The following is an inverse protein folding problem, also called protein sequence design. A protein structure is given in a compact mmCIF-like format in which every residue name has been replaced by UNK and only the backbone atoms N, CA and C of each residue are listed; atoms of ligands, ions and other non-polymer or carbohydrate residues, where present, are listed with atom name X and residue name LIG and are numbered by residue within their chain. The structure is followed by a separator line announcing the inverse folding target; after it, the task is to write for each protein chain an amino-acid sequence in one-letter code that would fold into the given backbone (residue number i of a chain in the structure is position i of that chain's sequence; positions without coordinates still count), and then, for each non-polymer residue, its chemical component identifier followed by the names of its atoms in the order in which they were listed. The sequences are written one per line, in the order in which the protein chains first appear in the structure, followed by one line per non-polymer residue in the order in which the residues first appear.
data_IF_436144870177
#
_entry.id   IF_436144870177
#
_cell.length_a   1.000
_cell.length_b   1.000
_cell.length_c   1.000
_cell.angle_alpha   90.00
_cell.angle_beta   90.00
_cell.angle_gamma   90.00
#
_symmetry.space_group_name_H-M   'P 1'
#
loop_
_entity.id
_entity.type
_entity.pdbx_description
1 polymer ?
#
# COMPACT_ATOMS: atom_id res chain seq x y z
N UNK A 1 -22.68 -14.16 -5.94
CA UNK A 1 -22.44 -12.72 -5.16
C UNK A 1 -23.17 -12.04 -6.64
N UNK A 2 -24.21 -11.65 -7.33
CA UNK A 2 -24.91 -10.90 -8.00
C UNK A 2 -25.40 -10.03 -7.74
N UNK A 3 -24.22 -9.28 -7.22
CA UNK A 3 -24.47 -7.90 -6.46
C UNK A 3 -23.57 -6.52 -7.15
N UNK A 4 -24.56 -5.83 -8.02
CA UNK A 4 -24.14 -4.71 -8.00
C UNK A 4 -23.35 -3.96 -7.81
N UNK A 5 -21.86 -3.30 -7.98
CA UNK A 5 -20.83 -2.35 -7.05
C UNK A 5 -20.31 -1.41 -7.51
N UNK A 6 -20.51 -0.37 -7.40
CA UNK A 6 -19.54 0.81 -7.95
C UNK A 6 -18.66 0.67 -8.73
N UNK A 7 -17.71 0.62 -9.52
CA UNK A 7 -16.46 0.72 -10.10
C UNK A 7 -15.66 0.97 -9.30
N UNK A 8 -14.51 -0.36 -8.97
CA UNK A 8 -13.61 0.06 -8.20
C UNK A 8 -12.07 -0.87 -8.90
N UNK A 9 -11.25 -0.80 -8.59
CA UNK A 9 -10.06 -1.33 -8.76
C UNK A 9 -9.32 -1.62 -7.68
N UNK A 10 -8.52 -2.33 -7.77
CA UNK A 10 -7.25 -2.71 -6.73
C UNK A 10 -6.35 -2.78 -7.65
N UNK A 11 -4.82 -1.97 -7.55
CA UNK A 11 -3.68 -2.12 -7.88
C UNK A 11 -2.75 -2.26 -6.94
N UNK A 12 -1.65 -3.06 -7.35
CA UNK A 12 -0.40 -3.24 -6.76
C UNK A 12 0.84 -2.64 -7.02
N UNK A 13 1.33 -1.62 -6.08
CA UNK A 13 2.28 -0.96 -6.67
C UNK A 13 3.59 -1.64 -5.60
N UNK A 14 4.44 -1.83 -6.45
CA UNK A 14 5.49 -2.24 -5.62
C UNK A 14 7.01 -1.63 -5.91
N UNK A 15 7.79 -1.16 -5.25
CA UNK A 15 9.14 -0.91 -5.15
C UNK A 15 10.16 -2.31 -4.64
N UNK A 16 10.88 -2.38 -5.66
CA UNK A 16 11.61 -4.12 -6.03
C UNK A 16 12.73 -3.70 -5.01
N UNK A 17 13.14 -2.78 -4.71
CA UNK A 17 14.31 -2.31 -4.08
C UNK A 17 13.84 -2.62 -2.35
N UNK A 18 13.35 -1.54 -2.21
CA UNK A 18 12.64 -1.98 -0.78
C UNK A 18 11.81 -3.03 -0.50
N UNK A 19 11.14 -3.72 -1.31
CA UNK A 19 10.34 -4.40 -0.99
C UNK A 19 11.30 -5.93 -0.66
N UNK A 20 12.86 -6.23 -1.60
CA UNK A 20 13.60 -6.82 -1.09
C UNK A 20 14.20 -6.57 0.26
N UNK A 21 15.05 -5.17 0.32
CA UNK A 21 15.52 -5.18 2.20
C UNK A 21 14.11 -5.94 3.00
N UNK A 22 12.90 -5.37 2.79
CA UNK A 22 12.12 -6.01 3.82
C UNK A 22 11.99 -7.28 4.01
N UNK A 23 11.75 -7.98 3.14
CA UNK A 23 12.05 -9.44 3.13
C UNK A 23 13.04 -10.21 3.70
N UNK A 24 14.21 -9.40 3.65
CA UNK A 24 15.51 -9.56 4.44
C UNK A 24 15.39 -9.57 5.70
N UNK A 25 14.40 -8.60 6.17
CA UNK A 25 14.23 -8.21 7.67
C UNK A 25 13.43 -8.81 8.42
N UNK A 26 12.24 -9.13 7.31
CA UNK A 26 11.35 -10.10 7.90
C UNK A 26 10.42 -11.23 6.59
N UNK A 27 10.62 -12.49 6.88
CA UNK A 27 10.52 -13.10 5.85
C UNK A 27 8.74 -13.67 5.71
N UNK A 28 7.86 -13.16 6.69
CA UNK A 28 6.64 -12.97 5.99
C UNK A 28 5.99 -11.87 6.03
N UNK A 29 6.65 -11.06 6.37
CA UNK A 29 6.13 -9.31 5.34
C UNK A 29 5.78 -9.41 3.82
N UNK A 30 5.75 -10.72 3.28
CA UNK A 30 5.14 -10.54 1.99
C UNK A 30 3.70 -10.60 2.02
N UNK A 31 3.36 -11.10 3.13
CA UNK A 31 1.68 -10.98 3.54
C UNK A 31 1.20 -9.89 3.63
N UNK A 32 1.57 -8.62 3.90
CA UNK A 32 1.59 -7.17 3.67
C UNK A 32 2.10 -6.12 1.99
N UNK A 33 2.43 -7.43 1.01
CA UNK A 33 2.77 -7.05 0.15
C UNK A 33 2.17 -7.36 -1.17
N UNK A 34 1.94 -6.94 -2.31
CA UNK A 34 2.30 -5.35 -2.81
C UNK A 34 1.79 -3.60 -1.69
N UNK A 35 1.92 -2.25 -2.00
CA UNK A 35 1.53 -1.42 -1.32
C UNK A 35 0.07 -1.38 -2.32
N UNK A 36 -1.15 -1.74 -1.71
CA UNK A 36 -2.55 -1.60 -2.37
C UNK A 36 -2.74 0.03 -2.84
N UNK A 37 -2.96 0.34 -3.91
CA UNK A 37 -3.83 1.52 -4.06
C UNK A 37 -5.38 1.16 -4.69
N UNK A 38 -6.20 1.84 -4.10
CA UNK A 38 -7.71 1.72 -4.88
C UNK A 38 -7.91 2.95 -5.51
N UNK A 39 -8.42 2.87 -6.77
CA UNK A 39 -9.40 3.06 -8.03
C UNK A 39 -10.55 3.03 -8.03
N UNK A 40 -11.76 4.08 -7.17
CA UNK A 40 -13.03 3.81 -6.75
C UNK A 40 -13.70 5.24 -7.35
N UNK A 41 -15.03 4.74 -8.05
CA UNK A 41 -15.94 5.83 -8.38
C UNK A 41 -16.58 6.35 -6.40
N UNK A 42 -16.86 8.08 -6.54
CA UNK A 42 -17.31 7.92 -5.04
C UNK A 42 -18.01 9.15 -5.47
N UNK A 43 -19.11 9.47 -5.08
CA UNK A 43 -19.87 10.69 -5.46
C UNK A 43 -19.69 11.76 -6.66
N UNK A 44 -19.89 10.43 -7.63
CA UNK A 44 -19.90 10.94 -9.03
C UNK A 44 -18.52 11.50 -9.27
N UNK A 45 -17.66 11.16 -8.97
CA UNK A 45 -15.61 11.75 -8.67
C UNK A 45 -15.14 10.41 -9.06
N UNK A 46 -13.89 10.35 -9.26
CA UNK A 46 -12.93 9.14 -8.72
C UNK A 46 -12.28 9.35 -7.85
N UNK A 47 -11.99 8.72 -6.60
CA UNK A 47 -11.14 8.36 -5.60
C UNK A 47 -9.64 7.82 -5.98
N UNK A 48 -8.71 8.38 -5.55
CA UNK A 48 -7.29 7.42 -5.35
C UNK A 48 -6.69 7.16 -3.97
N UNK A 49 -7.24 5.77 -3.67
CA UNK A 49 -6.14 5.63 -1.71
C UNK A 49 -5.28 4.51 -1.71
N UNK A 50 -4.24 5.36 -0.96
CA UNK A 50 -3.11 4.00 -1.16
C UNK A 50 -3.11 3.62 0.13
N UNK A 51 -2.65 2.77 0.54
CA UNK A 51 -2.33 1.38 1.94
C UNK A 51 -1.57 2.74 2.60
N UNK A 52 -1.56 2.61 3.86
CA UNK A 52 -0.45 3.26 4.95
C UNK A 52 0.18 1.79 5.12
N UNK A 53 1.55 1.87 5.11
CA UNK A 53 2.50 1.30 5.04
C UNK A 53 2.87 0.71 6.55
N UNK A 54 2.90 1.87 7.66
CA UNK A 54 3.31 2.03 8.75
C UNK A 54 2.32 1.49 9.20
N UNK A 55 0.72 1.35 9.03
CA UNK A 55 -0.55 0.98 9.94
C UNK A 55 -0.38 -0.35 9.46
N UNK A 56 -0.13 -0.59 7.99
CA UNK A 56 0.16 -1.98 7.40
C UNK A 56 0.78 -2.81 8.13
N UNK A 57 2.39 -2.95 8.01
CA UNK A 57 3.61 -3.68 8.99
C UNK A 57 3.26 -3.48 10.52
N UNK A 58 3.18 -2.95 11.22
CA UNK A 58 2.87 -2.62 12.80
C UNK A 58 2.17 -3.87 12.95
N UNK A 59 1.19 -4.70 12.31
CA UNK A 59 0.69 -5.89 12.87
C UNK A 59 1.81 -6.92 12.60
N UNK A 60 2.89 -6.97 12.49
CA UNK A 60 4.47 -7.58 11.96
C UNK A 60 5.48 -7.33 13.52
N UNK A 61 4.97 -6.18 14.31
CA UNK A 61 5.67 -6.71 15.72
C UNK A 61 7.07 -6.33 15.44
N UNK A 62 8.02 -5.86 14.34
CA UNK A 62 9.33 -5.67 13.88
C UNK A 62 9.61 -4.55 13.79
N UNK A 63 10.72 -4.12 14.64
CA UNK A 63 11.01 -2.88 14.47
C UNK A 63 11.65 -1.98 13.26
N UNK A 64 12.67 -3.37 12.66
CA UNK A 64 13.29 -3.02 11.51
C UNK A 64 12.62 -3.02 10.35
N UNK A 65 11.39 -3.02 10.16
CA UNK A 65 10.46 -2.91 9.23
C UNK A 65 10.56 -0.73 9.40
N UNK A 66 10.43 -0.16 10.33
CA UNK A 66 10.01 1.05 10.17
C UNK A 66 10.21 1.81 9.68
N UNK A 67 11.39 2.22 9.22
CA UNK A 67 12.34 2.84 8.16
C UNK A 67 12.01 2.57 6.82
N UNK A 68 11.74 1.44 6.62
CA UNK A 68 11.28 1.04 5.33
C UNK A 68 10.19 1.11 5.03
N UNK A 69 8.99 1.28 5.70
CA UNK A 69 7.52 1.92 5.68
C UNK A 69 7.59 3.47 5.89
N UNK A 70 8.61 3.85 6.63
CA UNK A 70 8.25 5.49 6.56
C UNK A 70 8.86 6.21 5.17
N UNK A 71 9.82 5.52 4.40
CA UNK A 71 10.15 5.63 2.85
C UNK A 71 9.01 5.42 2.43
N UNK A 72 8.64 4.42 2.01
CA UNK A 72 7.36 3.80 1.39
C UNK A 72 6.25 4.87 1.66
N UNK A 73 5.90 4.88 2.53
CA UNK A 73 4.72 6.04 2.68
C UNK A 73 4.98 7.15 2.78
N UNK A 74 5.87 8.33 2.17
CA UNK A 74 6.66 9.74 1.74
C UNK A 74 6.56 9.22 0.05
N UNK A 75 6.74 8.17 -0.28
CA UNK A 75 6.73 7.70 -1.76
C UNK A 75 5.12 8.00 -2.06
N UNK A 76 4.54 7.26 -1.45
CA UNK A 76 2.60 6.94 -1.46
C UNK A 76 2.16 8.04 -1.72
N UNK A 77 3.03 9.37 -0.58
CA UNK A 77 1.86 10.49 -0.26
C UNK A 77 2.32 11.60 -1.00
N UNK A 78 3.36 11.24 -2.00
CA UNK A 78 3.58 12.25 -3.01
C UNK A 78 2.82 12.21 -4.40
N UNK A 79 2.77 10.54 -5.05
CA UNK A 79 1.89 10.19 -5.59
C UNK A 79 0.56 10.43 -6.00
N UNK A 80 0.21 10.20 -4.31
CA UNK A 80 -1.14 10.30 -4.36
C UNK A 80 -1.42 12.57 -4.26
N UNK A 81 -0.37 13.11 -3.91
CA UNK A 81 -0.52 14.68 -4.00
C UNK A 81 -0.45 14.89 -5.64
N UNK A 82 -0.13 14.36 -6.49
CA UNK A 82 0.19 14.74 -7.67
C UNK A 82 -0.77 14.45 -8.62
N UNK A 83 -1.91 13.83 -7.79
CA UNK A 83 -3.13 13.69 -9.17
C UNK A 83 -3.95 14.74 -8.45
#
# INVERSE_FOLDING_TARGET
LDADFRPYTILGACNPKLAHSALQAEPHIGTMLPCNVIVQETNGSVEVSAVDPMASMQAIENADLGEIASKVRGMLEKVVADI
#
